data_IF_619369166678
#
_entry.id   IF_619369166678
#
_cell.length_a   1.000
_cell.length_b   1.000
_cell.length_c   1.000
_cell.angle_alpha   90.00
_cell.angle_beta   90.00
_cell.angle_gamma   90.00
#
_symmetry.space_group_name_H-M   'P 1'
#
loop_
_entity.id
_entity.type
_entity.pdbx_description
1 polymer ?
#
# COMPACT_ATOMS: atom_id res chain seq x y z
N UNK A 1 19.00 8.19 -20.14
CA UNK A 1 18.39 8.58 -21.19
C UNK A 1 17.12 9.18 -20.79
N UNK A 2 17.29 10.33 -20.29
CA UNK A 2 16.44 11.43 -19.85
C UNK A 2 14.82 11.38 -19.86
N UNK A 3 13.88 10.86 -19.36
CA UNK A 3 12.79 11.69 -18.51
C UNK A 3 12.50 12.51 -18.06
N UNK A 4 13.61 13.46 -17.81
CA UNK A 4 13.08 14.77 -16.85
C UNK A 4 12.86 15.68 -18.20
N UNK A 5 13.01 15.83 -19.83
CA UNK A 5 13.32 16.92 -20.39
C UNK A 5 11.89 16.84 -20.74
N UNK A 6 10.82 15.99 -20.98
CA UNK A 6 9.76 16.12 -21.53
C UNK A 6 8.61 17.06 -20.49
N UNK A 7 9.18 17.21 -19.68
CA UNK A 7 8.84 18.47 -18.46
C UNK A 7 8.39 19.58 -18.79
N UNK A 8 9.64 20.41 -19.66
CA UNK A 8 10.29 21.48 -19.65
C UNK A 8 9.56 22.05 -21.19
N UNK A 9 9.09 21.44 -21.70
CA UNK A 9 8.72 22.22 -23.13
C UNK A 9 7.54 22.40 -23.43
N UNK A 10 6.41 22.67 -22.63
CA UNK A 10 5.23 22.56 -22.74
C UNK A 10 5.14 24.04 -21.68
N UNK A 11 5.30 24.89 -21.96
CA UNK A 11 5.65 25.63 -20.79
C UNK A 11 5.50 27.17 -21.18
N UNK A 12 4.47 27.18 -22.32
CA UNK A 12 4.06 28.26 -22.89
C UNK A 12 2.30 28.30 -22.26
N UNK A 13 2.64 29.02 -20.99
CA UNK A 13 1.34 29.54 -20.68
C UNK A 13 0.55 30.43 -21.98
N UNK A 14 -0.62 29.44 -22.23
CA UNK A 14 -1.69 30.11 -22.01
C UNK A 14 -2.43 30.17 -20.92
N UNK A 15 -2.05 31.28 -20.43
CA UNK A 15 -2.91 31.71 -18.85
C UNK A 15 -3.80 32.15 -19.33
N UNK A 16 -5.14 31.03 -18.85
CA UNK A 16 -6.61 31.36 -19.13
C UNK A 16 -7.02 32.08 -18.19
N UNK A 17 -7.61 33.40 -18.85
CA UNK A 17 -7.93 34.06 -18.19
C UNK A 17 -9.26 34.05 -16.85
N UNK A 18 -9.26 33.09 -17.17
CA UNK A 18 -10.31 31.99 -16.32
C UNK A 18 -9.87 31.80 -14.81
N UNK A 19 -8.69 32.00 -14.75
CA UNK A 19 -7.59 32.16 -13.26
C UNK A 19 -7.57 33.16 -12.63
N UNK A 20 -7.63 34.07 -13.19
CA UNK A 20 -7.45 35.44 -12.26
C UNK A 20 -8.90 36.02 -11.42
N UNK A 21 -10.28 35.75 -12.18
CA UNK A 21 -11.34 36.32 -11.59
C UNK A 21 -11.44 34.89 -10.65
N UNK A 22 -11.70 33.48 -10.63
CA UNK A 22 -11.35 32.70 -9.72
C UNK A 22 -10.96 32.62 -8.57
N UNK A 23 -9.29 33.25 -8.52
CA UNK A 23 -8.49 33.69 -7.83
C UNK A 23 -9.47 34.50 -6.90
N UNK A 24 -9.86 35.57 -7.61
CA UNK A 24 -10.61 36.83 -6.60
C UNK A 24 -11.61 36.34 -6.03
N UNK A 25 -12.31 35.20 -6.34
CA UNK A 25 -13.51 34.84 -5.65
C UNK A 25 -13.30 33.64 -4.34
N UNK A 26 -12.35 33.14 -4.42
CA UNK A 26 -11.40 31.86 -4.07
C UNK A 26 -10.60 32.85 -2.64
N UNK A 27 -10.39 33.53 -2.78
CA UNK A 27 -9.77 34.99 -1.87
C UNK A 27 -10.72 35.40 -0.81
N UNK A 28 -11.71 35.23 -1.29
CA UNK A 28 -12.96 35.82 -0.80
C UNK A 28 -13.79 35.11 0.22
N UNK A 29 -13.45 33.58 -0.53
CA UNK A 29 -14.32 32.53 0.48
C UNK A 29 -13.41 32.41 1.36
N UNK A 30 -11.63 32.26 0.93
CA UNK A 30 -10.97 32.43 2.02
C UNK A 30 -11.05 33.42 3.35
N UNK A 31 -11.19 34.26 3.32
CA UNK A 31 -11.35 35.51 4.18
C UNK A 31 -12.93 34.72 4.63
N UNK A 32 -13.75 34.99 3.97
CA UNK A 32 -15.44 34.73 4.61
C UNK A 32 -15.01 33.51 5.94
N UNK A 33 -14.59 32.50 5.32
CA UNK A 33 -14.43 31.00 5.85
C UNK A 33 -13.14 31.57 7.85
N UNK A 34 -12.62 32.30 7.36
CA UNK A 34 -11.46 32.78 8.45
C UNK A 34 -12.63 33.74 8.95
N UNK A 35 -13.40 34.79 8.72
CA UNK A 35 -14.46 35.37 9.68
C UNK A 35 -15.74 34.57 10.12
N UNK A 36 -15.81 32.86 10.18
CA UNK A 36 -17.02 32.69 10.48
C UNK A 36 -17.93 32.53 9.68
N UNK A 37 -18.03 32.93 9.03
CA UNK A 37 -19.11 33.27 7.73
C UNK A 37 -19.39 32.46 6.71
N UNK A 38 -19.34 31.40 7.06
CA UNK A 38 -19.27 29.75 6.39
C UNK A 38 -20.20 29.83 5.00
N UNK A 39 -21.50 30.45 5.53
CA UNK A 39 -22.77 30.59 4.60
C UNK A 39 -22.00 31.56 2.97
N UNK A 40 -21.30 32.46 3.48
CA UNK A 40 -20.99 33.32 2.61
C UNK A 40 -19.65 32.92 1.43
N UNK A 41 -18.72 32.05 2.53
CA UNK A 41 -17.71 31.21 2.16
C UNK A 41 -18.44 30.11 0.73
N UNK A 42 -19.44 29.69 1.43
CA UNK A 42 -20.00 28.63 0.48
C UNK A 42 -21.01 29.14 -0.74
N UNK A 43 -21.41 30.51 -0.76
CA UNK A 43 -21.59 30.63 -1.87
C UNK A 43 -20.66 31.37 -2.58
N UNK A 44 -19.44 31.82 -1.92
CA UNK A 44 -18.57 31.70 -3.05
C UNK A 44 -18.14 31.23 -3.97
N UNK A 45 -18.08 30.32 -3.34
CA UNK A 45 -17.24 28.88 -4.44
C UNK A 45 -18.64 28.34 -4.41
N UNK A 46 -19.96 27.97 -4.55
CA UNK A 46 -21.02 27.86 -5.39
C UNK A 46 -21.19 28.50 -7.20
N UNK A 47 -20.67 29.44 -6.74
CA UNK A 47 -21.05 30.65 -7.76
C UNK A 47 -19.91 31.02 -8.76
N UNK A 48 -19.19 30.01 -8.27
CA UNK A 48 -17.68 29.82 -9.72
C UNK A 48 -18.57 29.14 -10.20
N UNK A 49 -17.79 29.97 -11.83
CA UNK A 49 -18.14 28.91 -13.04
C UNK A 49 -17.83 27.82 -13.15
N UNK A 50 -18.59 26.60 -13.94
CA UNK A 50 -18.50 25.62 -13.84
C UNK A 50 -18.32 24.48 -12.85
N UNK A 51 -18.26 24.88 -11.93
CA UNK A 51 -18.26 23.69 -10.51
C UNK A 51 -19.90 23.19 -10.27
N UNK A 52 -20.84 23.56 -10.27
CA UNK A 52 -22.19 23.03 -10.12
C UNK A 52 -23.29 23.25 -11.50
N UNK A 53 -22.57 24.04 -12.28
CA UNK A 53 -23.63 24.45 -13.61
C UNK A 53 -23.20 23.53 -14.72
N UNK A 54 -24.12 23.64 -15.88
CA UNK A 54 -23.43 22.93 -16.79
C UNK A 54 -23.14 24.03 -17.67
N UNK A 55 -21.99 24.36 -17.58
CA UNK A 55 -21.11 25.96 -18.29
C UNK A 55 -20.70 25.00 -19.29
N UNK A 56 -20.51 25.61 -20.86
CA UNK A 56 -20.26 25.13 -21.65
C UNK A 56 -18.49 24.78 -21.38
N UNK A 57 -18.46 23.77 -22.59
CA UNK A 57 -16.80 23.04 -22.17
C UNK A 57 -15.74 23.46 -21.89
N UNK A 58 -15.16 24.98 -22.21
CA UNK A 58 -14.40 26.02 -22.26
C UNK A 58 -14.59 27.25 -20.83
N UNK A 59 -15.59 26.75 -20.53
CA UNK A 59 -15.61 28.13 -18.85
C UNK A 59 -15.36 26.84 -17.79
N UNK A 60 -15.51 25.36 -18.12
CA UNK A 60 -15.45 24.82 -17.05
C UNK A 60 -13.83 24.77 -16.25
N UNK A 61 -13.83 25.13 -14.86
CA UNK A 61 -12.95 24.80 -14.26
C UNK A 61 -12.85 23.29 -14.19
N UNK A 62 -11.17 22.83 -14.58
CA UNK A 62 -10.78 21.46 -14.88
C UNK A 62 -10.07 21.00 -14.52
N UNK A 63 -9.92 19.41 -14.06
CA UNK A 63 -8.76 19.16 -13.41
C UNK A 63 -8.53 19.46 -11.95
N UNK A 64 -7.46 19.04 -11.84
CA UNK A 64 -6.77 19.46 -10.25
C UNK A 64 -7.48 20.81 -9.77
N UNK A 65 -7.53 21.89 -9.79
CA UNK A 65 -8.74 23.08 -9.43
C UNK A 65 -9.62 22.42 -9.07
N UNK A 66 -10.69 22.11 -10.22
CA UNK A 66 -12.13 21.49 -9.69
C UNK A 66 -12.14 20.91 -8.56
N UNK A 67 -11.24 19.87 -8.32
CA UNK A 67 -11.16 18.37 -7.70
C UNK A 67 -11.31 19.75 -5.99
N UNK A 68 -10.01 20.77 -5.82
CA UNK A 68 -9.97 21.27 -4.69
C UNK A 68 -10.97 22.16 -4.11
N UNK A 69 -11.63 22.89 -5.62
CA UNK A 69 -12.55 23.61 -4.70
C UNK A 69 -13.89 22.59 -4.21
N UNK A 70 -14.03 21.71 -4.56
CA UNK A 70 -15.50 20.50 -4.31
C UNK A 70 -14.89 20.63 -3.14
N UNK A 71 -13.60 20.30 -2.75
CA UNK A 71 -12.87 19.91 -0.87
C UNK A 71 -13.09 20.65 -0.58
N UNK A 72 -13.16 22.15 -0.86
CA UNK A 72 -13.04 23.15 0.08
C UNK A 72 -15.14 23.33 0.30
N UNK A 73 -15.68 22.97 -0.64
CA UNK A 73 -17.04 23.25 -0.96
C UNK A 73 -17.55 21.91 0.46
N UNK A 74 -17.10 20.79 0.29
CA UNK A 74 -17.34 19.90 1.20
C UNK A 74 -17.49 20.68 2.58
N UNK A 75 -15.78 20.96 2.86
CA UNK A 75 -15.86 21.72 4.11
C UNK A 75 -16.31 22.90 4.76
N UNK A 76 -16.49 23.55 3.89
CA UNK A 76 -17.58 24.39 4.23
C UNK A 76 -18.98 23.76 4.74
N UNK A 77 -19.36 23.31 3.74
CA UNK A 77 -20.79 22.38 4.36
C UNK A 77 -20.89 22.65 5.67
N UNK A 78 -19.73 21.03 6.07
CA UNK A 78 -19.54 20.58 7.22
C UNK A 78 -19.14 21.71 8.68
N UNK A 79 -18.49 22.30 8.20
CA UNK A 79 -18.70 23.76 8.89
C UNK A 79 -19.89 24.61 9.24
N UNK A 80 -21.26 24.61 8.61
CA UNK A 80 -22.32 24.64 8.57
C UNK A 80 -22.98 23.81 9.33
N UNK A 81 -22.73 22.42 9.77
CA UNK A 81 -23.46 21.50 10.38
C UNK A 81 -24.52 20.98 8.83
N UNK A 82 -24.15 21.18 7.64
CA UNK A 82 -24.67 20.37 6.50
C UNK A 82 -24.26 19.15 6.39
N UNK A 83 -23.65 17.96 7.14
CA UNK A 83 -23.42 16.88 6.22
C UNK A 83 -24.31 15.82 5.05
N UNK A 84 -25.07 16.56 4.70
CA UNK A 84 -26.23 15.71 3.87
C UNK A 84 -24.93 16.19 2.77
N UNK A 85 -25.57 18.07 2.41
CA UNK A 85 -25.03 17.76 1.19
C UNK A 85 -23.35 18.05 1.26
N UNK A 86 -22.70 17.91 2.22
CA UNK A 86 -21.14 17.56 2.52
C UNK A 86 -20.78 16.04 1.61
N UNK A 87 -21.95 15.31 1.78
CA UNK A 87 -21.56 13.94 1.57
C UNK A 87 -21.81 14.07 0.13
N UNK A 88 -23.04 14.46 -0.51
CA UNK A 88 -23.28 14.77 -1.90
C UNK A 88 -21.73 15.42 -2.76
N UNK A 89 -20.93 16.17 -2.16
CA UNK A 89 -19.95 16.74 -2.71
C UNK A 89 -18.84 15.97 -2.74
N UNK A 90 -18.60 15.28 -1.56
CA UNK A 90 -17.54 14.40 -1.63
C UNK A 90 -17.86 13.22 -2.47
N UNK A 91 -18.61 12.47 -2.76
CA UNK A 91 -19.06 11.28 -3.67
C UNK A 91 -18.58 12.25 -5.11
N UNK A 92 -18.77 13.09 -5.17
CA UNK A 92 -18.19 14.13 -6.43
C UNK A 92 -16.96 13.95 -7.11
N UNK A 93 -16.44 14.34 -5.42
CA UNK A 93 -15.14 14.56 -5.34
C UNK A 93 -14.12 13.40 -5.62
N UNK A 94 -14.78 12.43 -5.12
CA UNK A 94 -14.40 11.22 -4.95
C UNK A 94 -14.27 10.70 -6.37
N UNK A 95 -15.41 10.66 -6.79
CA UNK A 95 -15.92 9.92 -8.44
C UNK A 95 -14.76 10.50 -9.12
N UNK A 96 -14.37 11.90 -9.54
CA UNK A 96 -13.81 12.52 -10.16
C UNK A 96 -12.02 12.23 -9.75
N UNK A 97 -11.68 12.39 -8.57
CA UNK A 97 -10.30 12.09 -7.52
C UNK A 97 -10.06 11.29 -6.64
N UNK A 98 -10.39 10.47 -6.28
CA UNK A 98 -10.42 9.42 -4.75
C UNK A 98 -9.23 10.11 -4.36
N UNK A 99 -7.92 10.30 -5.10
CA UNK A 99 -6.71 10.92 -4.26
C UNK A 99 -6.58 12.04 -3.89
N UNK A 100 -7.66 13.27 -3.54
CA UNK A 100 -7.72 14.11 -3.17
C UNK A 100 -7.79 14.12 -1.50
N UNK A 101 -6.66 15.48 -1.19
CA UNK A 101 -6.87 15.74 0.16
C UNK A 101 -6.72 16.73 0.58
N UNK A 102 -6.72 17.73 0.11
CA UNK A 102 -6.62 19.61 0.13
C UNK A 102 -7.35 20.07 -0.75
N UNK A 103 -7.47 21.22 -0.39
CA UNK A 103 -8.23 22.19 -1.01
C UNK A 103 -7.45 23.80 -1.26
N UNK A 104 -7.98 24.50 -2.02
CA UNK A 104 -7.32 25.74 -2.73
C UNK A 104 -7.58 26.72 -1.63
N UNK A 105 -8.02 26.59 -0.58
CA UNK A 105 -8.27 27.73 0.28
C UNK A 105 -6.78 27.37 1.34
N UNK A 106 -5.79 28.18 2.00
CA UNK A 106 -5.11 27.93 2.79
C UNK A 106 -4.93 28.27 4.30
N UNK A 107 -6.08 27.31 4.49
CA UNK A 107 -6.76 27.29 5.77
C UNK A 107 -6.29 26.16 6.94
N UNK A 108 -6.37 26.80 8.24
CA UNK A 108 -5.60 26.16 9.36
C UNK A 108 -6.46 24.45 9.17
N UNK A 109 -5.78 23.54 9.95
CA UNK A 109 -6.58 22.77 10.34
C UNK A 109 -7.63 22.69 11.48
N UNK A 110 -8.91 22.58 11.42
CA UNK A 110 -10.07 22.00 11.99
C UNK A 110 -10.53 21.12 12.15
N UNK A 111 -12.46 21.31 12.59
CA UNK A 111 -12.67 19.75 12.65
C UNK A 111 -13.47 19.90 11.44
N UNK A 112 -14.22 20.53 10.58
CA UNK A 112 -14.40 20.54 9.39
C UNK A 112 -13.68 19.49 8.53
N UNK A 113 -12.73 19.98 8.09
CA UNK A 113 -11.15 19.68 7.31
C UNK A 113 -11.22 18.13 7.83
N UNK A 114 -11.55 17.75 9.38
CA UNK A 114 -11.05 16.20 9.94
C UNK A 114 -12.25 15.54 9.37
N UNK A 115 -13.31 15.98 9.24
CA UNK A 115 -15.23 15.48 9.44
C UNK A 115 -14.69 15.25 7.39
N UNK A 116 -14.29 15.63 6.49
CA UNK A 116 -14.19 16.10 5.07
C UNK A 116 -13.36 14.46 4.94
N UNK A 117 -11.77 14.95 5.57
CA UNK A 117 -11.07 13.52 5.18
C UNK A 117 -11.51 12.43 6.00
N UNK A 118 -12.13 12.10 7.23
CA UNK A 118 -12.57 11.23 7.85
C UNK A 118 -13.89 10.57 6.96
N UNK A 119 -14.59 11.17 5.66
CA UNK A 119 -15.39 10.70 5.08
C UNK A 119 -14.50 10.29 4.03
N UNK A 120 -13.73 10.85 3.35
CA UNK A 120 -12.83 10.01 2.00
C UNK A 120 -12.21 8.95 2.30
N UNK A 121 -11.55 8.99 3.51
CA UNK A 121 -10.79 7.67 4.28
C UNK A 121 -11.52 6.53 4.38
N UNK A 122 -13.37 6.87 4.72
CA UNK A 122 -14.25 5.68 4.79
C UNK A 122 -14.36 4.95 3.27
N UNK A 123 -14.76 6.49 2.09
CA UNK A 123 -15.42 6.17 0.76
C UNK A 123 -14.41 4.94 0.24
N UNK A 124 -12.75 5.51 0.22
CA UNK A 124 -11.26 4.93 0.16
C UNK A 124 -11.49 3.79 0.61
N UNK A 125 -11.87 3.11 1.72
CA UNK A 125 -11.93 1.83 2.49
C UNK A 125 -13.29 1.34 1.83
N UNK A 126 -14.12 1.83 1.46
CA UNK A 126 -15.47 1.13 1.05
C UNK A 126 -15.28 0.54 -0.69
N UNK A 127 -14.72 1.33 -1.20
CA UNK A 127 -14.28 0.92 -3.13
C UNK A 127 -12.97 0.45 -2.99
N UNK A 128 -11.92 0.43 -2.00
CA UNK A 128 -11.08 -1.27 -1.80
C UNK A 128 -11.60 -2.23 -1.64
N UNK A 129 -12.75 -2.59 -0.85
CA UNK A 129 -13.59 -3.26 -0.24
C UNK A 129 -14.19 -4.27 -1.64
N UNK A 130 -14.79 -3.32 -2.00
CA UNK A 130 -15.67 -3.62 -3.09
C UNK A 130 -14.82 -4.06 -4.25
N UNK A 131 -13.27 -3.52 -4.91
CA UNK A 131 -12.91 -4.39 -5.78
C UNK A 131 -11.70 -5.21 -4.92
N UNK A 132 -11.80 -5.75 -3.70
CA UNK A 132 -11.24 -6.61 -3.22
C UNK A 132 -12.45 -7.81 -3.25
N UNK A 133 -13.50 -7.44 -3.19
CA UNK A 133 -15.26 -8.47 -3.14
C UNK A 133 -15.04 -8.60 -4.68
N UNK A 134 -15.04 -8.02 -5.84
CA UNK A 134 -14.88 -8.43 -7.73
C UNK A 134 -13.98 -9.20 -7.54
N UNK A 135 -12.45 -9.89 -6.78
CA UNK A 135 -11.70 -10.25 -7.11
C UNK A 135 -12.15 -11.91 -6.56
N UNK A 136 -12.29 -12.74 -7.16
CA UNK A 136 -12.53 -14.29 -6.82
C UNK A 136 -11.25 -15.11 -6.34
N UNK A 137 -11.76 -15.27 -4.35
CA UNK A 137 -10.63 -15.69 -3.40
C UNK A 137 -9.59 -17.42 -3.68
N UNK A 138 -10.45 -17.67 -5.02
CA UNK A 138 -10.25 -18.97 -5.27
C UNK A 138 -8.75 -18.92 -6.52
N UNK A 139 -9.27 -17.92 -7.71
CA UNK A 139 -8.28 -17.72 -8.12
C UNK A 139 -7.40 -16.49 -8.07
N UNK A 140 -7.05 -15.75 -6.52
CA UNK A 140 -6.38 -15.52 -5.65
C UNK A 140 -5.19 -16.54 -4.63
N UNK A 141 -5.59 -17.41 -4.44
CA UNK A 141 -4.87 -18.86 -3.99
C UNK A 141 -4.36 -19.31 -5.14
N UNK A 142 -4.77 -19.78 -6.07
CA UNK A 142 -4.03 -20.13 -7.14
C UNK A 142 -3.07 -19.17 -7.65
N UNK A 143 -2.83 -18.32 -7.66
CA UNK A 143 -1.60 -17.49 -7.94
C UNK A 143 -0.70 -17.79 -6.78
N UNK A 144 -1.32 -17.82 -6.02
CA UNK A 144 -0.11 -17.92 -4.58
C UNK A 144 0.41 -18.75 -4.15
N UNK A 145 -0.06 -20.17 -4.72
CA UNK A 145 0.50 -21.51 -4.87
C UNK A 145 1.74 -20.96 -5.56
N UNK A 146 1.49 -20.29 -7.04
CA UNK A 146 2.83 -20.36 -7.60
C UNK A 146 3.77 -19.11 -7.31
N UNK A 147 3.03 -18.15 -6.84
CA UNK A 147 4.34 -16.97 -6.34
C UNK A 147 3.53 -16.55 -4.68
N UNK A 148 3.93 -16.81 -3.75
CA UNK A 148 4.39 -16.53 -2.60
C UNK A 148 3.61 -14.70 -2.62
N UNK A 149 2.38 -13.97 -1.92
CA UNK A 149 2.09 -12.52 -2.33
C UNK A 149 1.61 -12.26 -3.38
N UNK A 150 1.28 -13.24 -4.36
CA UNK A 150 0.60 -12.52 -5.88
C UNK A 150 -0.52 -12.63 -5.80
N UNK A 151 -1.65 -13.80 -4.69
CA UNK A 151 -2.84 -13.88 -4.87
C UNK A 151 -3.17 -12.30 -4.16
N UNK A 152 -2.24 -11.71 -3.08
CA UNK A 152 -2.30 -10.18 -1.97
C UNK A 152 -2.49 -9.41 -3.26
N UNK A 153 -1.52 -9.27 -4.53
CA UNK A 153 -1.34 -8.17 -5.82
C UNK A 153 -2.53 -8.27 -5.98
N UNK A 154 -2.80 -9.71 -6.54
CA UNK A 154 -4.37 -9.75 -7.18
C UNK A 154 -5.59 -9.25 -6.83
N UNK A 155 -5.53 -9.00 -5.35
CA UNK A 155 -6.99 -8.66 -4.85
C UNK A 155 -6.23 -7.07 -4.04
N UNK A 156 -5.43 -6.39 -4.52
CA UNK A 156 -5.02 -5.05 -4.48
C UNK A 156 -4.32 -4.63 -3.41
N UNK A 157 -4.23 -5.66 -2.62
CA UNK A 157 -3.09 -5.61 -1.30
C UNK A 157 -2.21 -5.73 -1.59
N UNK A 158 -1.90 -4.71 -2.24
CA UNK A 158 -0.38 -4.55 -3.04
C UNK A 158 1.02 -4.77 -1.97
N UNK A 159 0.90 -3.82 -0.89
CA UNK A 159 1.67 -3.18 0.23
C UNK A 159 1.82 -4.95 1.06
N UNK A 160 0.68 -5.83 1.76
CA UNK A 160 0.91 -7.02 2.01
C UNK A 160 1.51 -7.92 1.11
N UNK A 161 1.28 -8.34 -0.68
CA UNK A 161 1.73 -8.77 -1.10
C UNK A 161 3.08 -8.84 -1.60
N UNK A 162 3.87 -7.75 -1.81
CA UNK A 162 5.07 -7.21 -1.28
C UNK A 162 5.80 -7.34 -0.05
N UNK A 163 5.46 -7.27 1.16
CA UNK A 163 6.11 -8.31 2.08
C UNK A 163 6.44 -9.35 1.79
N UNK A 164 4.81 -10.33 1.63
CA UNK A 164 4.66 -11.82 1.69
C UNK A 164 6.03 -11.85 0.47
N UNK A 165 6.40 -11.84 -0.76
CA UNK A 165 6.89 -11.94 -2.00
C UNK A 165 8.16 -11.79 -1.36
N UNK A 166 8.97 -10.50 -0.89
CA UNK A 166 9.87 -10.14 -0.45
C UNK A 166 10.68 -11.29 0.82
N UNK A 167 9.85 -11.39 1.88
CA UNK A 167 10.33 -12.12 2.87
C UNK A 167 10.45 -13.47 2.11
N UNK A 168 9.71 -14.17 1.31
CA UNK A 168 9.73 -15.42 0.64
C UNK A 168 11.10 -15.50 -0.51
N UNK A 169 11.30 -14.29 -0.58
CA UNK A 169 12.49 -14.20 -1.32
C UNK A 169 14.14 -14.35 -0.78
N UNK A 170 13.70 -13.71 0.51
CA UNK A 170 14.89 -13.84 1.06
C UNK A 170 15.32 -14.81 1.93
N UNK A 171 13.76 -15.61 2.27
CA UNK A 171 13.93 -16.82 2.84
C UNK A 171 14.80 -18.27 1.88
N UNK A 172 13.97 -17.77 0.72
CA UNK A 172 14.53 -18.64 -0.44
C UNK A 172 16.23 -18.79 -0.43
N UNK A 173 16.65 -17.60 -0.60
CA UNK A 173 18.11 -17.05 -0.39
C UNK A 173 18.78 -18.14 0.74
N UNK A 174 18.50 -17.92 1.33
CA UNK A 174 19.12 -17.61 2.53
C UNK A 174 18.70 -19.48 2.77
N UNK A 175 17.71 -19.92 2.41
CA UNK A 175 18.08 -21.73 2.45
C UNK A 175 18.54 -22.79 1.77
N UNK A 176 18.91 -21.63 0.36
CA UNK A 176 19.63 -22.23 -0.75
C UNK A 176 21.11 -22.46 -0.36
N UNK A 177 21.46 -20.97 0.17
CA UNK A 177 22.85 -20.90 0.88
C UNK A 177 23.21 -22.15 2.12
N UNK A 178 22.15 -22.14 2.98
CA UNK A 178 22.43 -22.93 3.87
C UNK A 178 22.32 -24.75 3.00
N UNK A 179 21.22 -24.87 2.29
CA UNK A 179 21.42 -26.26 1.56
C UNK A 179 22.85 -26.41 0.85
N UNK A 180 23.37 -25.63 0.00
CA UNK A 180 24.47 -25.46 -0.47
C UNK A 180 25.95 -26.01 0.39
N UNK A 181 25.64 -25.28 1.82
CA UNK A 181 27.05 -25.19 2.86
C UNK A 181 26.94 -26.66 3.32
N UNK A 182 25.45 -27.23 3.59
CA UNK A 182 25.16 -28.37 3.76
C UNK A 182 26.11 -29.77 3.11
N UNK A 183 25.57 -29.32 2.02
CA UNK A 183 26.15 -30.29 0.78
C UNK A 183 27.39 -30.28 0.86
N UNK A 184 27.74 -29.29 0.77
CA UNK A 184 29.45 -28.95 0.81
C UNK A 184 30.54 -29.85 2.50
N UNK A 185 29.42 -29.51 2.99
CA UNK A 185 29.83 -30.31 4.24
C UNK A 185 29.90 -32.29 4.46
N UNK A 186 28.69 -32.20 3.95
CA UNK A 186 28.68 -33.78 4.05
C UNK A 186 29.74 -34.89 2.71
N UNK A 187 29.70 -33.94 1.76
CA UNK A 187 30.51 -34.16 0.79
C UNK A 187 32.41 -34.36 1.39
N UNK A 188 32.37 -33.09 2.02
CA UNK A 188 33.98 -33.07 3.42
C UNK A 188 34.04 -34.67 4.18
N UNK A 189 32.64 -34.90 4.89
CA UNK A 189 32.45 -36.03 5.81
C UNK A 189 32.47 -36.98 5.00
N UNK A 190 31.74 -37.37 3.83
CA UNK A 190 32.02 -38.84 3.24
C UNK A 190 32.96 -38.99 2.34
N UNK A 191 33.72 -37.68 2.35
CA UNK A 191 35.34 -38.21 1.89
C UNK A 191 36.46 -38.18 2.85
N UNK A 192 35.98 -38.25 3.77
CA UNK A 192 36.78 -38.53 5.15
C UNK A 192 36.46 -40.09 5.87
N UNK A 193 35.19 -40.48 5.81
CA UNK A 193 34.85 -42.08 6.26
C UNK A 193 35.70 -42.88 5.57
N UNK A 194 36.40 -42.26 3.61
CA UNK A 194 36.68 -43.78 2.97
C UNK A 194 38.59 -43.51 3.15
N UNK A 195 38.74 -42.10 3.76
CA UNK A 195 40.11 -42.14 3.73
C UNK A 195 40.82 -42.52 5.05
N UNK A 196 39.87 -42.25 6.41
CA UNK A 196 40.12 -42.36 7.92
C UNK A 196 39.91 -43.75 7.67
N UNK A 197 39.16 -44.78 7.29
CA UNK A 197 38.71 -46.29 7.36
C UNK A 197 39.89 -47.09 7.41
N UNK A 198 40.89 -46.15 6.88
CA UNK A 198 42.36 -47.17 6.28
C UNK A 198 43.98 -46.45 7.24
N UNK A 199 43.00 -45.87 7.98
CA UNK A 199 44.70 -45.51 9.48
C UNK A 199 44.19 -46.37 10.65
N UNK A 200 45.54 -46.49 10.92
CA UNK A 200 45.23 -47.45 12.41
C UNK A 200 44.99 -46.39 13.23
N UNK A 201 45.10 -44.93 13.36
CA UNK A 201 44.97 -43.78 14.76
C UNK A 201 43.84 -43.90 14.70
N UNK A 202 42.75 -44.80 15.39
CA UNK A 202 41.45 -44.58 15.78
C UNK A 202 41.68 -44.11 17.35
N UNK A 203 41.88 -43.29 17.83
CA UNK A 203 42.43 -42.68 19.07
C UNK A 203 42.98 -41.54 18.96
N UNK A 204 42.35 -40.38 19.02
CA UNK A 204 42.93 -39.46 19.24
C UNK A 204 43.38 -39.12 20.44
N UNK A 205 44.60 -38.49 20.35
CA UNK A 205 45.59 -38.54 22.02
C UNK A 205 44.41 -37.42 22.83
N UNK A 206 44.90 -37.50 23.79
CA UNK A 206 44.03 -36.54 25.22
C UNK A 206 44.09 -34.92 25.12
N UNK A 207 45.10 -34.74 23.85
CA UNK A 207 44.61 -33.28 23.56
C UNK A 207 44.06 -33.10 21.89
N UNK A 208 43.97 -34.16 21.28
CA UNK A 208 43.33 -33.87 19.98
C UNK A 208 41.91 -34.41 19.50
N UNK A 209 40.74 -33.37 19.96
CA UNK A 209 39.33 -34.17 19.05
C UNK A 209 39.49 -34.82 18.11
N UNK A 210 38.76 -36.02 18.11
CA UNK A 210 38.30 -36.84 17.12
C UNK A 210 37.85 -35.84 15.99
N UNK A 211 38.72 -35.82 14.49
CA UNK A 211 38.44 -34.83 13.79
C UNK A 211 37.24 -35.82 12.84
N UNK A 212 36.61 -36.37 13.41
CA UNK A 212 35.14 -37.21 12.98
C UNK A 212 34.09 -36.53 13.96
N UNK A 213 34.31 -36.55 14.57
CA UNK A 213 33.58 -35.58 15.92
C UNK A 213 32.75 -33.97 15.33
N UNK A 214 34.13 -33.34 15.00
CA UNK A 214 34.08 -32.02 14.86
C UNK A 214 33.34 -31.56 13.43
N UNK A 215 33.35 -32.71 12.41
CA UNK A 215 33.21 -32.55 11.17
C UNK A 215 31.61 -33.21 11.26
N UNK A 216 31.15 -34.00 12.16
CA UNK A 216 29.85 -34.51 12.01
C UNK A 216 28.78 -33.10 12.38
N UNK A 217 29.47 -33.11 13.87
CA UNK A 217 29.06 -31.48 14.56
C UNK A 217 28.44 -30.40 13.89
N UNK A 218 29.71 -29.91 12.41
CA UNK A 218 29.57 -29.25 11.75
C UNK A 218 28.33 -29.55 10.61
N UNK A 219 28.07 -30.77 9.80
CA UNK A 219 27.43 -31.51 9.10
C UNK A 219 25.83 -31.47 9.68
N UNK A 220 25.79 -31.35 11.31
CA UNK A 220 24.90 -31.46 11.91
C UNK A 220 24.16 -30.26 12.17
N UNK A 221 24.98 -28.82 12.57
CA UNK A 221 24.72 -27.49 12.72
C UNK A 221 24.10 -26.86 11.21
N UNK A 222 24.89 -27.60 9.99
CA UNK A 222 24.41 -26.65 8.76
C UNK A 222 23.14 -27.33 8.69
N UNK A 223 22.86 -28.92 9.12
CA UNK A 223 21.72 -29.60 8.27
C UNK A 223 20.61 -28.92 9.08
N UNK A 224 20.93 -28.63 10.70
CA UNK A 224 19.49 -27.97 11.31
C UNK A 224 19.39 -26.45 10.81
N UNK A 225 20.22 -25.46 10.21
CA UNK A 225 19.72 -24.23 9.60
C UNK A 225 19.06 -24.42 8.36
N UNK A 226 19.37 -25.58 8.08
CA UNK A 226 19.00 -25.42 6.14
C UNK A 226 17.76 -26.06 6.51
N UNK A 227 17.08 -27.21 7.71
CA UNK A 227 16.20 -27.43 7.86
C UNK A 227 14.75 -26.34 8.67
N UNK A 228 15.42 -25.68 9.45
CA UNK A 228 14.94 -24.21 9.58
C UNK A 228 14.72 -22.93 8.70
N UNK A 229 15.45 -23.11 7.90
CA UNK A 229 15.31 -21.98 7.03
C UNK A 229 13.96 -23.01 6.52
N UNK A 230 14.16 -24.01 5.91
CA UNK A 230 13.21 -25.23 5.30
C UNK A 230 12.05 -24.73 5.52
N UNK A 231 11.59 -24.76 6.74
CA UNK A 231 10.36 -24.77 7.62
C UNK A 231 9.56 -23.52 7.69
N UNK A 232 10.52 -22.43 8.10
CA UNK A 232 10.44 -20.60 7.86
C UNK A 232 9.38 -20.82 6.53
N UNK A 233 10.15 -21.23 5.02
CA UNK A 233 9.48 -20.84 3.90
C UNK A 233 8.45 -21.44 3.52
N UNK A 234 8.36 -23.08 4.00
CA UNK A 234 7.50 -23.53 3.66
C UNK A 234 6.23 -22.96 4.48
N UNK A 235 6.03 -22.46 6.09
CA UNK A 235 5.33 -21.85 6.66
C UNK A 235 4.57 -20.31 6.04
N UNK A 236 5.87 -19.66 5.66
CA UNK A 236 5.61 -18.30 4.70
C UNK A 236 4.68 -18.46 3.48
N UNK A 237 5.06 -19.69 2.60
CA UNK A 237 4.30 -20.46 1.42
C UNK A 237 3.22 -20.75 2.27
N UNK A 238 2.60 -21.43 2.67
CA UNK A 238 1.02 -22.00 3.41
C UNK A 238 0.67 -20.92 4.17
N UNK A 239 0.90 -19.74 4.94
CA UNK A 239 0.51 -18.71 4.84
C UNK A 239 -0.37 -17.98 3.83
N UNK A 240 0.49 -17.95 3.12
CA UNK A 240 0.33 -17.36 1.95
C UNK A 240 -0.88 -17.66 1.35
N UNK A 241 -0.97 -18.93 0.81
CA UNK A 241 -2.05 -19.59 0.28
C UNK A 241 -2.94 -19.39 1.52
N UNK A 242 -3.28 -19.73 2.33
CA UNK A 242 -4.28 -19.90 3.55
C UNK A 242 -5.01 -18.46 4.05
N UNK A 243 -4.10 -17.27 3.59
CA UNK A 243 -5.19 -15.75 3.83
C UNK A 243 -5.53 -15.19 2.62
N UNK A 244 -5.27 -16.16 1.18
CA UNK A 244 -5.87 -16.04 0.43
C UNK A 244 -7.72 -16.86 0.64
N UNK A 245 -7.48 -17.99 1.16
CA UNK A 245 -8.52 -18.81 1.25
C UNK A 245 -9.72 -18.65 2.39
N UNK A 246 -8.98 -18.36 3.75
CA UNK A 246 -9.33 -18.12 4.58
C UNK A 246 -10.05 -16.15 4.81
N UNK A 247 -9.41 -15.72 4.53
CA UNK A 247 -9.61 -14.38 5.21
C UNK A 247 -10.90 -13.82 3.62
N UNK A 248 -12.09 -14.70 3.41
CA UNK A 248 -13.29 -13.70 2.99
C UNK A 248 -12.94 -11.94 3.63
N UNK A 249 -12.61 -10.96 2.49
CA UNK A 249 -12.58 -10.08 2.58
C UNK A 249 -13.83 -9.51 2.50
N UNK A 250 -14.90 -9.41 3.49
CA UNK A 250 -16.36 -8.98 3.02
C UNK A 250 -17.32 -10.03 3.94
N UNK A 251 -16.91 -10.68 4.57
CA UNK A 251 -18.06 -11.92 5.78
C UNK A 251 -17.36 -11.49 6.53
N UNK A 252 -16.63 -11.13 7.65
CA UNK A 252 -16.23 -10.85 8.39
C UNK A 252 -16.00 -9.04 8.93
N UNK A 253 -17.45 -8.68 8.27
CA UNK A 253 -17.46 -7.17 9.14
C UNK A 253 -18.13 -7.48 10.48
N UNK A 254 -17.13 -7.33 11.57
CA UNK A 254 -17.45 -7.30 12.44
C UNK A 254 -18.33 -5.77 12.73
N UNK A 255 -19.40 -6.00 12.60
CA UNK A 255 -20.11 -4.29 13.02
C UNK A 255 -19.79 -4.40 14.52
N UNK A 256 -19.44 -3.32 14.60
CA UNK A 256 -18.96 -3.16 16.05
C UNK A 256 -20.03 -1.76 15.62
N UNK A 257 -21.17 -2.07 16.79
CA UNK A 257 -21.79 -0.57 16.70
C UNK A 257 -21.20 0.24 17.46
N UNK A 258 -20.83 1.45 16.53
CA UNK A 258 -20.26 2.65 17.71
C UNK A 258 -21.51 3.31 18.30
N UNK A 259 -21.71 2.47 19.40
CA UNK A 259 -22.72 3.41 20.19
C UNK A 259 -21.64 4.11 20.79
#
# INVERSE_FOLDING_TARGET
MNTWLRKIACLVALVCPTTAAAQGTIAAAERAYLSEAYADALDQLTNLPGILEIAPIFDQVRGEDREQILFDLARCRFALFDSVGADLVIRELFRNDPGQAYGVMDLQKDDALTQVLASLKLMRRVQMQERINATSPLKGAVRSLVVPGWGQIYRGRRSRGRIIAGGFAVLAAGWYLADRSYRTALNEYSKTSERDLNLPARTGGANDPNPFDDRFATVESRASTARTLGLALVSVWSYSVIENLIVQPGRVALQIPLD
#
